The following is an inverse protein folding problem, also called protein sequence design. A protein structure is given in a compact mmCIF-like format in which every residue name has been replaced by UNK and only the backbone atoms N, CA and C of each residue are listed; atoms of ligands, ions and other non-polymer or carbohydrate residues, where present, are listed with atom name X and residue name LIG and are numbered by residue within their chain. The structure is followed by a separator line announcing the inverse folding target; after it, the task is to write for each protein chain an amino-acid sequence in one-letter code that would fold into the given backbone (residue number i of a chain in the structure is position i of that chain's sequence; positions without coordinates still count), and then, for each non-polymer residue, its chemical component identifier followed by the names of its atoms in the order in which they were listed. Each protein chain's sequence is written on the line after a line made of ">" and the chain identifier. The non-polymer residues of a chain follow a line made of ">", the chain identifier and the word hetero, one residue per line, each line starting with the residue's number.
data_IF_450439134028
#
_entry.id   IF_450439134028
#
_cell.length_a   1.000
_cell.length_b   1.000
_cell.length_c   1.000
_cell.angle_alpha   90.00
_cell.angle_beta   90.00
_cell.angle_gamma   90.00
#
_symmetry.space_group_name_H-M   'P 1'
#
loop_
_entity.id
_entity.type
_entity.pdbx_description
1 polymer ?
#
# COMPACT_ATOMS: atom_id res chain seq x y z
N UNK A 1 12.68 -9.81 -10.76
CA UNK A 1 12.90 -9.18 -10.99
C UNK A 1 12.52 -8.26 -11.44
N UNK A 2 12.83 -6.98 -10.26
CA UNK A 2 12.05 -6.04 -9.85
C UNK A 2 11.89 -4.52 -11.05
N UNK A 3 10.89 -4.19 -11.67
CA UNK A 3 10.75 -3.06 -12.66
C UNK A 3 11.21 -1.70 -11.78
N UNK A 4 11.87 -1.48 -10.97
CA UNK A 4 12.18 -0.14 -10.56
C UNK A 4 12.79 0.76 -11.09
N UNK A 5 12.42 1.30 -12.35
CA UNK A 5 13.25 2.08 -12.75
C UNK A 5 13.37 3.28 -11.85
N UNK A 6 14.81 3.71 -11.73
CA UNK A 6 14.71 5.56 -10.92
C UNK A 6 14.27 5.96 -11.67
N UNK A 7 13.28 6.22 -11.42
CA UNK A 7 12.28 7.70 -11.75
C UNK A 7 12.74 9.01 -11.11
N UNK A 8 12.73 10.14 -11.18
CA UNK A 8 12.48 11.13 -10.37
C UNK A 8 10.66 11.25 -10.83
N UNK A 9 10.32 11.83 -9.40
CA UNK A 9 8.60 12.15 -9.61
C UNK A 9 8.29 12.77 -10.84
N UNK A 10 9.04 13.72 -11.23
CA UNK A 10 8.91 14.40 -12.79
C UNK A 10 8.79 13.23 -13.67
N UNK A 11 9.40 12.24 -13.91
CA UNK A 11 9.71 11.23 -14.71
C UNK A 11 8.14 10.00 -15.25
N UNK A 12 7.66 10.33 -13.91
CA UNK A 12 6.83 9.40 -13.48
C UNK A 12 5.45 10.07 -13.58
N UNK A 13 5.05 11.45 -13.47
CA UNK A 13 4.20 12.55 -13.57
C UNK A 13 3.72 12.46 -14.97
N UNK A 14 4.97 13.12 -15.63
CA UNK A 14 5.42 13.77 -16.68
C UNK A 14 4.38 14.82 -17.08
N UNK A 15 3.10 15.04 -18.01
CA UNK A 15 2.13 16.13 -17.78
C UNK A 15 1.69 16.45 -16.69
N UNK A 16 1.66 16.21 -15.38
CA UNK A 16 0.97 16.24 -14.62
C UNK A 16 2.38 16.66 -13.21
N UNK A 17 3.46 16.89 -13.37
CA UNK A 17 4.84 17.58 -12.60
C UNK A 17 3.99 18.82 -12.44
N UNK A 18 3.81 19.34 -11.09
CA UNK A 18 4.21 20.91 -11.18
C UNK A 18 2.80 21.39 -11.35
N UNK A 19 1.68 20.02 -11.62
CA UNK A 19 -0.07 20.60 -11.17
C UNK A 19 -0.67 21.03 -10.16
N UNK A 20 -0.32 21.79 -9.59
CA UNK A 20 -0.91 22.20 -7.95
C UNK A 20 -2.30 22.50 -8.61
N UNK A 21 -2.92 22.14 -7.50
CA UNK A 21 -4.37 22.15 -8.19
C UNK A 21 -5.13 23.52 -7.79
N UNK A 22 -4.82 24.44 -9.47
CA UNK A 22 -5.72 25.58 -9.68
C UNK A 22 -6.61 25.20 -10.59
N UNK A 23 -8.06 24.99 -10.18
CA UNK A 23 -8.82 25.18 -11.13
C UNK A 23 -9.17 26.51 -11.67
N UNK A 24 -8.73 27.02 -12.52
CA UNK A 24 -9.05 28.17 -13.83
C UNK A 24 -8.63 28.11 -14.96
N UNK A 25 -9.66 27.89 -15.86
CA UNK A 25 -9.66 28.60 -17.54
C UNK A 25 -9.56 29.95 -18.26
N UNK A 26 -8.27 30.19 -18.07
CA UNK A 26 -8.12 31.96 -19.29
C UNK A 26 -6.84 31.44 -19.90
N UNK A 27 -6.91 31.34 -21.15
CA UNK A 27 -6.03 32.13 -22.19
C UNK A 27 -4.40 31.87 -22.00
N UNK A 28 -4.21 30.76 -23.40
CA UNK A 28 -3.13 31.55 -24.10
C UNK A 28 -3.24 30.75 -25.41
N UNK A 29 -3.57 31.59 -26.46
CA UNK A 29 -3.41 31.18 -27.66
C UNK A 29 -1.95 30.80 -28.37
N UNK A 30 -1.70 30.01 -29.15
CA UNK A 30 -1.02 29.65 -29.70
C UNK A 30 -0.15 30.45 -30.93
N UNK A 31 1.01 31.52 -30.80
CA UNK A 31 1.85 31.48 -31.69
C UNK A 31 2.40 30.57 -32.16
N UNK A 32 2.41 30.22 -34.06
CA UNK A 32 3.09 29.54 -34.28
C UNK A 32 4.51 29.58 -34.42
N UNK A 33 5.65 29.07 -34.43
CA UNK A 33 7.05 29.05 -34.72
C UNK A 33 7.68 27.78 -34.95
N UNK A 34 7.95 27.33 -35.90
CA UNK A 34 8.52 26.09 -36.50
C UNK A 34 10.21 25.83 -36.49
N UNK A 35 10.56 24.72 -36.10
CA UNK A 35 11.83 24.40 -36.15
C UNK A 35 11.78 23.04 -35.48
N UNK A 36 12.65 22.13 -37.30
CA UNK A 36 13.43 20.58 -36.80
C UNK A 36 13.11 19.78 -36.00
N UNK A 37 13.13 18.39 -36.78
CA UNK A 37 12.66 17.03 -36.55
C UNK A 37 13.57 16.66 -35.10
N UNK A 38 12.86 16.39 -34.19
CA UNK A 38 13.67 16.11 -32.68
C UNK A 38 13.66 13.93 -33.12
N UNK A 39 14.89 14.08 -32.98
CA UNK A 39 15.32 12.63 -32.74
C UNK A 39 14.47 11.65 -32.20
N UNK A 40 13.58 10.76 -32.39
CA UNK A 40 12.78 10.37 -31.45
C UNK A 40 13.17 9.92 -30.15
N UNK A 41 13.20 11.04 -29.38
CA UNK A 41 12.87 10.16 -27.66
C UNK A 41 12.32 9.51 -27.16
N UNK A 42 12.26 7.81 -26.73
CA UNK A 42 11.72 7.43 -26.26
C UNK A 42 10.37 8.19 -25.46
N UNK A 43 9.22 7.77 -25.63
CA UNK A 43 8.16 8.22 -25.27
C UNK A 43 8.39 8.64 -23.56
N UNK A 44 8.00 9.42 -23.06
CA UNK A 44 8.35 9.49 -21.27
C UNK A 44 6.91 8.31 -20.83
N UNK A 45 7.15 7.70 -19.12
CA UNK A 45 6.68 6.75 -18.91
C UNK A 45 5.04 6.78 -18.81
N UNK A 46 4.87 8.13 -18.84
CA UNK A 46 3.42 8.08 -18.60
C UNK A 46 2.90 7.93 -19.66
N UNK A 47 3.50 8.46 -20.81
CA UNK A 47 2.90 8.32 -22.33
C UNK A 47 2.60 7.18 -22.77
N UNK A 48 4.31 6.10 -22.36
CA UNK A 48 4.41 4.40 -22.75
C UNK A 48 3.02 3.72 -21.71
N UNK A 49 3.09 4.15 -20.79
CA UNK A 49 1.70 3.61 -20.09
C UNK A 49 0.24 3.98 -20.39
N UNK A 50 0.22 5.21 -20.61
CA UNK A 50 -0.85 5.50 -21.43
C UNK A 50 -1.34 4.74 -22.96
N UNK A 51 0.02 5.33 -23.70
CA UNK A 51 -0.72 4.79 -24.85
C UNK A 51 -0.29 3.66 -25.61
N UNK A 52 0.63 3.17 -24.62
CA UNK A 52 0.87 1.52 -25.54
C UNK A 52 0.65 0.82 -24.75
N UNK A 53 1.01 0.61 -23.37
CA UNK A 53 0.30 -0.17 -21.95
C UNK A 53 -1.04 -0.50 -21.72
N UNK A 54 -1.62 1.04 -22.10
CA UNK A 54 -2.95 1.12 -21.53
C UNK A 54 -3.32 0.65 -19.97
N UNK A 55 -2.40 0.44 -19.41
CA UNK A 55 -2.65 0.24 -18.07
C UNK A 55 -3.53 1.20 -17.29
N UNK A 56 -5.06 0.31 -16.45
CA UNK A 56 -5.97 1.21 -16.19
C UNK A 56 -5.86 2.29 -15.12
N UNK A 57 -4.75 1.25 -13.94
CA UNK A 57 -4.70 2.05 -12.82
C UNK A 57 -3.20 2.65 -12.64
N UNK A 58 -2.63 3.75 -12.72
CA UNK A 58 -1.46 4.25 -12.33
C UNK A 58 -1.20 4.78 -11.36
N UNK A 59 -0.34 4.98 -10.51
CA UNK A 59 -0.43 5.14 -8.87
C UNK A 59 1.32 5.63 -8.56
N UNK A 60 1.39 6.86 -8.30
CA UNK A 60 2.68 7.61 -8.03
C UNK A 60 3.18 7.92 -6.68
N UNK A 61 3.75 7.40 -6.09
CA UNK A 61 4.27 7.98 -4.76
C UNK A 61 5.90 7.89 -4.19
N UNK A 62 5.03 9.50 -3.67
CA UNK A 62 6.59 10.22 -3.63
C UNK A 62 6.84 10.07 -2.04
N UNK A 63 8.50 9.51 -1.53
CA UNK A 63 9.03 9.61 -0.47
C UNK A 63 9.11 10.88 0.22
N UNK A 64 9.75 11.88 -0.63
CA UNK A 64 9.80 13.15 -0.43
C UNK A 64 8.84 13.84 0.29
N UNK A 65 7.68 14.26 -0.64
CA UNK A 65 6.46 14.79 -0.45
C UNK A 65 5.84 13.48 0.23
N UNK A 66 5.67 12.83 0.45
CA UNK A 66 4.74 11.93 1.00
C UNK A 66 3.72 11.78 -0.11
N UNK A 67 3.42 12.13 -0.98
CA UNK A 67 1.75 12.06 -1.33
C UNK A 67 1.83 11.05 -2.32
N UNK A 68 0.79 10.47 -2.39
CA UNK A 68 0.31 9.36 -3.40
C UNK A 68 -0.42 10.26 -4.00
N UNK A 69 -0.33 9.75 -5.57
CA UNK A 69 -1.35 10.24 -6.74
C UNK A 69 -1.81 9.27 -7.47
N UNK A 70 -3.04 9.19 -7.90
CA UNK A 70 -3.57 7.92 -8.75
C UNK A 70 -4.42 8.77 -10.13
N UNK A 71 -4.11 8.07 -11.00
CA UNK A 71 -4.40 8.10 -12.17
C UNK A 71 -5.90 7.01 -12.92
N UNK A 72 -6.36 7.14 -13.46
CA UNK A 72 -7.36 6.39 -13.91
C UNK A 72 -7.11 6.28 -15.71
N UNK A 73 -7.54 5.39 -16.05
CA UNK A 73 -7.10 5.29 -18.03
C UNK A 73 -8.48 5.80 -17.62
N UNK A 74 -9.25 6.60 -18.42
CA UNK A 74 -10.41 6.69 -19.16
C UNK A 74 -10.33 7.61 -20.56
N UNK A 75 -11.21 7.06 -21.66
CA UNK A 75 -10.99 7.26 -22.67
C UNK A 75 -9.88 7.57 -23.52
N UNK A 76 -9.29 6.25 -23.14
CA UNK A 76 -7.86 6.48 -23.59
C UNK A 76 -6.96 7.68 -23.04
N UNK A 77 -6.93 8.54 -21.82
CA UNK A 77 -5.95 9.09 -21.21
C UNK A 77 -5.94 9.35 -19.75
N UNK A 78 -5.05 9.20 -18.94
CA UNK A 78 -5.15 9.74 -17.77
C UNK A 78 -5.66 10.46 -17.25
N UNK A 79 -6.62 10.27 -16.15
CA UNK A 79 -7.66 11.23 -15.39
C UNK A 79 -7.10 10.76 -13.49
N UNK A 80 -6.41 12.15 -13.26
CA UNK A 80 -6.00 12.38 -11.79
C UNK A 80 -7.48 11.85 -11.03
N UNK A 81 -7.29 11.28 -10.02
CA UNK A 81 -8.66 10.80 -9.29
C UNK A 81 -8.02 11.08 -7.63
N UNK A 82 -9.27 11.64 -7.17
CA UNK A 82 -9.43 11.88 -5.80
C UNK A 82 -9.14 10.65 -4.86
N UNK A 83 -8.08 10.85 -3.82
CA UNK A 83 -7.66 10.27 -2.68
C UNK A 83 -9.23 10.23 -1.90
N UNK A 84 -8.93 9.54 -0.99
CA UNK A 84 -10.01 9.57 0.34
C UNK A 84 -8.67 10.72 1.22
N UNK A 85 -10.09 11.62 2.19
CA UNK A 85 -9.66 13.28 2.11
C UNK A 85 -8.91 13.18 3.91
N UNK A 86 -9.57 11.85 4.13
CA UNK A 86 -8.87 11.25 6.10
C UNK A 86 -8.20 10.35 5.63
N UNK A 87 -7.67 9.49 4.99
CA UNK A 87 -6.55 8.47 4.91
C UNK A 87 -5.90 8.77 3.51
N UNK A 88 -4.97 8.93 2.73
CA UNK A 88 -4.57 9.20 1.50
C UNK A 88 -4.19 7.65 1.27
N UNK A 89 -5.40 7.13 0.47
CA UNK A 89 -6.02 6.14 -0.22
C UNK A 89 -6.78 6.11 -1.77
N UNK A 90 -6.19 5.67 -2.34
CA UNK A 90 -6.69 5.52 -3.21
C UNK A 90 -7.72 3.87 -4.21
N UNK A 91 -8.96 4.58 -3.78
CA UNK A 91 -9.55 2.98 -4.40
C UNK A 91 -9.75 2.46 -5.65
N UNK A 92 -9.09 1.84 -6.02
CA UNK A 92 -9.28 0.72 -7.02
C UNK A 92 -10.39 0.07 -7.66
N UNK A 93 -11.51 0.64 -7.94
CA UNK A 93 -13.26 0.04 -7.56
C UNK A 93 -13.38 -0.71 -8.27
N UNK A 94 -12.37 -0.87 -9.93
CA UNK A 94 -12.49 -2.07 -10.88
C UNK A 94 -12.09 -3.72 -10.29
N UNK A 95 -11.41 -3.54 -9.17
CA UNK A 95 -10.29 -4.54 -8.25
C UNK A 95 -10.74 -4.69 -6.97
N UNK A 96 -11.91 -4.23 -6.23
CA UNK A 96 -12.38 -3.70 -4.74
C UNK A 96 -11.35 -3.72 -4.15
N UNK A 97 -9.98 -3.25 -4.20
CA UNK A 97 -9.05 -2.78 -3.68
C UNK A 97 -8.58 -1.93 -3.58
N UNK A 98 -8.33 -1.18 -2.40
CA UNK A 98 -7.41 0.28 -1.85
C UNK A 98 -5.98 0.06 -1.67
N UNK A 99 -5.59 1.10 -2.03
CA UNK A 99 -3.82 1.33 -1.87
C UNK A 99 -3.66 2.52 -1.11
N UNK A 100 -3.35 2.52 -0.01
CA UNK A 100 -2.92 3.45 1.11
C UNK A 100 -1.48 4.28 1.83
N UNK A 101 -1.32 4.89 2.55
CA UNK A 101 -0.06 4.83 2.98
C UNK A 101 -0.44 4.70 4.23
N UNK A 102 0.32 3.70 4.96
CA UNK A 102 0.27 3.14 6.02
C UNK A 102 1.65 3.61 7.05
N UNK A 103 1.52 4.03 8.19
CA UNK A 103 2.72 4.27 9.01
C UNK A 103 3.11 2.99 10.17
N UNK A 104 4.33 3.13 9.91
CA UNK A 104 4.64 1.72 11.22
C UNK A 104 6.41 1.65 10.24
N UNK A 105 6.74 0.11 10.82
CA UNK A 105 7.97 -0.40 10.69
C UNK A 105 7.92 -1.54 9.73
N UNK A 106 8.35 -1.12 8.36
CA UNK A 106 8.66 -2.42 7.71
C UNK A 106 9.90 -2.98 7.36
N UNK A 107 10.02 -4.29 7.53
CA UNK A 107 11.82 -4.58 7.65
C UNK A 107 12.62 -4.37 7.83
N UNK A 108 12.63 -3.28 9.17
CA UNK A 108 13.14 -2.79 10.00
C UNK A 108 13.10 -1.55 9.91
N UNK A 109 12.59 -0.49 9.18
CA UNK A 109 12.52 0.74 8.94
C UNK A 109 11.48 1.41 8.99
N UNK A 110 10.68 2.18 10.00
CA UNK A 110 9.60 2.84 10.00
C UNK A 110 9.64 3.85 8.99
N UNK A 111 8.28 3.95 8.28
CA UNK A 111 8.05 5.37 7.84
C UNK A 111 6.98 5.31 7.33
N UNK A 112 6.65 5.80 6.18
CA UNK A 112 5.46 5.70 5.37
C UNK A 112 5.17 4.74 4.09
N UNK A 113 4.58 3.54 4.50
CA UNK A 113 4.64 2.25 3.60
C UNK A 113 3.20 2.43 2.65
N UNK A 114 3.66 1.68 1.48
CA UNK A 114 2.25 1.99 0.95
C UNK A 114 1.86 0.06 1.12
N UNK A 115 0.24 0.61 1.42
CA UNK A 115 -0.13 -0.99 1.94
C UNK A 115 -1.32 -0.68 1.35
N UNK A 116 -2.01 -2.27 1.18
CA UNK A 116 -2.97 -2.81 0.50
C UNK A 116 -4.06 -3.11 1.31
N UNK A 117 -5.47 -2.51 1.21
CA UNK A 117 -6.60 -2.43 2.56
C UNK A 117 -7.84 -3.15 1.45
N UNK A 118 -8.78 -3.65 2.23
CA UNK A 118 -9.72 -3.40 1.80
C UNK A 118 -11.32 -2.74 1.58
N UNK A 119 -12.31 -2.90 1.24
CA UNK A 119 -13.22 -2.13 0.70
C UNK A 119 -13.49 -1.11 2.37
N UNK A 120 -13.41 -1.71 3.79
CA UNK A 120 -13.84 -1.22 4.84
C UNK A 120 -12.47 -0.39 5.55
N UNK A 121 -11.24 -0.26 4.27
CA UNK A 121 -9.86 0.37 5.09
C UNK A 121 -9.29 -0.17 6.15
N UNK A 122 -8.97 -1.49 6.12
CA UNK A 122 -8.46 -2.19 7.09
C UNK A 122 -7.61 -2.82 5.73
N UNK A 123 -6.18 -2.62 6.47
CA UNK A 123 -5.15 -2.94 6.17
C UNK A 123 -4.80 -4.87 5.73
N UNK A 124 -3.80 -5.10 4.73
CA UNK A 124 -3.96 -6.69 4.48
C UNK A 124 -2.75 -6.97 4.84
N UNK A 125 -2.75 -7.56 6.21
CA UNK A 125 -1.54 -8.51 7.65
C UNK A 125 -0.28 -8.85 6.16
N UNK A 126 0.59 -8.76 6.35
CA UNK A 126 1.96 -8.98 5.68
C UNK A 126 1.77 -10.29 6.31
N UNK A 127 2.77 -11.47 5.93
CA UNK A 127 2.79 -12.73 6.19
C UNK A 127 3.33 -13.12 7.25
N UNK A 128 4.10 -11.70 8.07
CA UNK A 128 4.80 -11.61 9.44
C UNK A 128 3.86 -11.32 10.35
N UNK A 129 3.22 -10.61 10.51
CA UNK A 129 1.72 -10.01 11.17
C UNK A 129 1.06 -11.16 10.92
N UNK A 130 0.64 -11.76 9.89
CA UNK A 130 -0.26 -13.06 9.72
C UNK A 130 0.57 -14.14 10.66
N UNK A 131 1.81 -14.35 10.60
CA UNK A 131 2.37 -15.67 11.48
C UNK A 131 2.31 -15.70 13.02
N UNK A 132 2.48 -13.77 13.28
CA UNK A 132 2.59 -13.58 14.85
C UNK A 132 1.27 -14.00 15.18
N UNK A 133 0.63 -12.95 14.39
CA UNK A 133 -1.25 -13.44 14.75
C UNK A 133 -1.60 -14.90 15.33
N UNK A 134 -1.32 -15.77 14.35
CA UNK A 134 -1.39 -17.12 14.40
C UNK A 134 -1.22 -17.65 15.84
N UNK A 135 0.79 -17.09 15.65
CA UNK A 135 1.35 -17.49 16.89
C UNK A 135 0.88 -17.39 18.48
N UNK A 136 0.45 -15.63 18.31
CA UNK A 136 -0.58 -15.21 19.45
C UNK A 136 -1.93 -15.74 19.77
N UNK A 137 -2.34 -15.97 18.81
CA UNK A 137 -3.73 -16.92 18.98
C UNK A 137 -3.95 -18.37 19.47
N UNK A 138 -2.71 -19.19 19.05
CA UNK A 138 -2.30 -20.28 19.24
C UNK A 138 -2.06 -20.08 21.00
N UNK A 139 -0.99 -19.38 20.81
CA UNK A 139 -0.64 -19.39 22.47
C UNK A 139 -1.62 -18.99 23.60
N UNK A 140 -2.80 -18.24 22.85
CA UNK A 140 -4.17 -17.91 23.78
C UNK A 140 -4.47 -18.77 24.09
N UNK A 141 -4.85 -19.85 23.18
CA UNK A 141 -5.84 -20.94 23.18
C UNK A 141 -5.58 -21.86 23.78
N UNK A 142 -3.92 -21.99 23.92
CA UNK A 142 -3.02 -23.04 24.82
C UNK A 142 -3.28 -22.30 26.44
N UNK A 143 -3.36 -21.27 26.38
CA UNK A 143 -3.33 -20.87 28.21
C UNK A 143 -4.67 -21.15 28.80
N UNK A 144 -6.07 -20.58 27.66
CA UNK A 144 -7.27 -21.02 27.75
C UNK A 144 -7.33 -22.49 27.94
N UNK A 145 -7.09 -23.11 27.15
CA UNK A 145 -6.98 -24.57 28.20
C UNK A 145 -6.30 -25.29 29.25
N UNK A 146 -5.00 -24.55 29.32
CA UNK A 146 -4.57 -25.41 30.88
C UNK A 146 -4.78 -24.62 31.77
N UNK A 147 -5.72 -22.89 31.86
CA UNK A 147 -6.86 -22.55 32.95
C UNK A 147 -7.82 -23.32 33.09
N UNK A 148 -8.57 -23.91 32.17
CA UNK A 148 -9.74 -24.91 32.52
C UNK A 148 -9.21 -26.42 32.61
N UNK A 149 -8.05 -26.98 32.01
CA UNK A 149 -7.56 -28.14 32.79
C UNK A 149 -7.47 -28.08 34.48
N UNK A 150 -6.75 -26.74 34.41
CA UNK A 150 -6.50 -26.71 36.68
C UNK A 150 -7.79 -26.34 36.98
N UNK A 151 -8.57 -25.98 36.60
CA UNK A 151 -9.99 -25.74 37.43
C UNK A 151 -10.61 -27.47 37.74
N UNK A 152 -10.61 -27.71 36.42
CA UNK A 152 -11.07 -28.99 36.73
C UNK A 152 -10.14 -29.91 37.66
N UNK A 153 -8.72 -29.52 38.58
CA UNK A 153 -8.30 -30.13 39.41
C UNK A 153 -6.79 -30.62 38.97
N UNK A 154 -6.69 -30.97 37.73
CA UNK A 154 -5.66 -31.34 37.46
C UNK A 154 -4.78 -30.56 37.82
N UNK A 155 -3.30 -31.34 38.09
CA UNK A 155 -2.04 -31.09 38.65
C UNK A 155 -1.36 -30.55 37.36
N UNK A 156 -0.82 -29.08 37.95
CA UNK A 156 0.24 -28.18 37.10
C UNK A 156 1.05 -28.64 36.07
N UNK A 157 1.97 -29.80 37.11
CA UNK A 157 2.73 -30.46 36.28
C UNK A 157 2.35 -31.92 34.90
N UNK A 158 1.15 -32.36 35.50
CA UNK A 158 0.17 -32.65 34.14
C UNK A 158 -0.17 -31.88 33.08
N UNK A 159 -0.83 -30.81 33.13
CA UNK A 159 -0.95 -29.65 32.28
C UNK A 159 0.29 -29.20 31.45
N UNK A 160 1.20 -28.90 31.94
CA UNK A 160 2.66 -28.60 31.76
C UNK A 160 3.18 -29.61 30.17
N UNK A 161 2.98 -30.56 31.10
CA UNK A 161 3.36 -31.99 29.73
C UNK A 161 2.43 -32.04 28.88
N UNK A 162 0.98 -31.91 29.16
CA UNK A 162 0.03 -32.16 28.10
C UNK A 162 -0.27 -31.51 26.79
N UNK A 163 0.29 -30.08 27.44
CA UNK A 163 -0.36 -29.06 26.11
C UNK A 163 1.47 -28.38 25.68
N UNK A 164 2.65 -29.14 26.33
CA UNK A 164 3.60 -28.98 26.02
C UNK A 164 4.26 -27.18 26.66
N UNK A 165 3.74 -27.08 27.49
CA UNK A 165 3.88 -25.36 28.21
C UNK A 165 5.03 -25.41 29.04
N UNK A 166 5.67 -24.20 29.21
CA UNK A 166 6.71 -24.32 30.59
C UNK A 166 5.71 -24.02 31.53
N UNK A 167 6.79 -24.59 32.77
CA UNK A 167 6.16 -24.30 34.34
C UNK A 167 5.70 -22.65 34.86
N UNK A 168 6.51 -22.52 34.10
CA UNK A 168 6.61 -20.51 33.77
C UNK A 168 5.11 -19.71 33.39
N UNK A 169 4.85 -20.42 32.06
CA UNK A 169 4.10 -19.78 31.40
C UNK A 169 2.48 -20.16 32.45
N UNK A 170 2.73 -21.62 32.93
CA UNK A 170 1.22 -22.12 33.55
C UNK A 170 1.72 -21.29 35.15
N UNK A 171 2.66 -20.59 35.58
CA UNK A 171 2.57 -20.39 37.28
C UNK A 171 2.08 -19.04 37.22
N UNK A 172 1.90 -18.31 35.78
CA UNK A 172 1.77 -16.76 35.63
C UNK A 172 -0.42 -16.38 35.19
N UNK A 173 -0.53 -17.71 34.86
CA UNK A 173 -1.97 -17.61 34.87
C UNK A 173 -3.01 -17.58 36.15
#
# INVERSE_FOLDING_TARGET
>A
MSFYSPGTEAEDLGRFHGAEAEASPESARPTAEASEPSVARPPGKLEAYEQYLRVPHYLVYSRYTRRLRYFKLDGGHYQEQALNAENPMAWLADLDIGLGLWQGDFEGIPGYWLRWCDAAGQWFLTDAEQSKQQAEQSQAQLLKAARNLLATGMPVEQVAQLLALSGQQISQL
#
